data_IF_860140563623
#
_entry.id   IF_860140563623
#
_cell.length_a   1.000
_cell.length_b   1.000
_cell.length_c   1.000
_cell.angle_alpha   90.00
_cell.angle_beta   90.00
_cell.angle_gamma   90.00
#
_symmetry.space_group_name_H-M   'P 1'
#
loop_
_entity.id
_entity.type
_entity.pdbx_description
1 polymer ?
#
# COMPACT_ATOMS: atom_id res chain seq x y z
N UNK A 1 -63.79 -35.73 -57.42
CA UNK A 1 -63.30 -34.16 -56.94
C UNK A 1 -62.55 -34.18 -56.56
N UNK A 2 -61.23 -33.65 -56.22
CA UNK A 2 -59.82 -33.78 -55.69
C UNK A 2 -59.58 -32.43 -54.57
N UNK A 3 -59.37 -32.63 -53.79
CA UNK A 3 -59.05 -31.29 -52.55
C UNK A 3 -57.64 -31.69 -52.65
N UNK A 4 -56.88 -30.33 -52.80
CA UNK A 4 -56.08 -29.87 -53.08
C UNK A 4 -55.53 -29.28 -51.98
N UNK A 5 -54.58 -29.76 -50.59
CA UNK A 5 -53.96 -28.92 -49.39
C UNK A 5 -52.96 -28.13 -49.57
N UNK A 6 -53.13 -26.91 -49.61
CA UNK A 6 -51.98 -26.10 -49.62
C UNK A 6 -51.37 -25.75 -48.56
N UNK A 7 -50.18 -26.31 -48.67
CA UNK A 7 -49.13 -25.79 -46.84
C UNK A 7 -48.61 -25.01 -46.75
N UNK A 8 -48.78 -23.85 -46.05
CA UNK A 8 -48.08 -22.81 -46.01
C UNK A 8 -46.63 -23.03 -44.96
N UNK A 9 -45.80 -22.64 -45.48
CA UNK A 9 -44.34 -22.59 -44.63
C UNK A 9 -43.87 -21.42 -44.18
N UNK A 10 -44.37 -21.19 -43.04
CA UNK A 10 -44.49 -20.00 -42.07
C UNK A 10 -42.47 -19.55 -42.24
N UNK A 11 -41.22 -19.18 -42.71
CA UNK A 11 -40.32 -19.07 -41.85
C UNK A 11 -40.37 -17.82 -41.39
N UNK A 12 -39.49 -18.63 -40.08
CA UNK A 12 -39.40 -17.99 -38.94
C UNK A 12 -37.62 -17.27 -39.33
N UNK A 13 -37.50 -16.17 -39.26
CA UNK A 13 -36.06 -15.54 -39.36
C UNK A 13 -35.57 -14.83 -38.22
N UNK A 14 -34.84 -15.66 -37.37
CA UNK A 14 -34.29 -15.55 -36.24
C UNK A 14 -33.24 -14.21 -36.29
N UNK A 15 -33.60 -13.07 -35.72
CA UNK A 15 -32.28 -12.42 -35.62
C UNK A 15 -31.62 -12.31 -34.35
N UNK A 16 -30.14 -12.59 -34.55
CA UNK A 16 -29.43 -12.83 -33.68
C UNK A 16 -28.89 -11.43 -33.20
N UNK A 17 -29.16 -11.01 -32.30
CA UNK A 17 -29.01 -9.72 -31.78
C UNK A 17 -27.36 -9.67 -31.10
N UNK A 18 -26.01 -9.87 -32.16
CA UNK A 18 -24.85 -9.65 -31.18
C UNK A 18 -24.50 -8.70 -30.50
N UNK A 19 -24.97 -9.29 -29.16
CA UNK A 19 -24.12 -8.16 -28.15
C UNK A 19 -22.84 -8.31 -28.18
N UNK A 20 -22.05 -7.10 -28.79
CA UNK A 20 -20.63 -7.01 -28.96
C UNK A 20 -20.55 -6.36 -27.48
N UNK A 21 -20.09 -7.03 -26.08
CA UNK A 21 -19.55 -6.58 -24.64
C UNK A 21 -18.52 -5.48 -25.13
N UNK A 22 -18.21 -4.05 -25.39
CA UNK A 22 -17.55 -3.16 -25.01
C UNK A 22 -16.49 -3.77 -24.08
N UNK A 23 -15.63 -3.96 -24.49
CA UNK A 23 -14.47 -4.32 -23.08
C UNK A 23 -14.25 -2.70 -22.68
N UNK A 24 -13.98 -2.40 -20.98
CA UNK A 24 -13.76 -1.60 -20.43
C UNK A 24 -12.68 -0.73 -20.86
N UNK A 25 -12.83 0.82 -21.78
CA UNK A 25 -11.57 1.48 -22.10
C UNK A 25 -10.48 1.31 -21.30
N UNK A 26 -9.52 1.22 -21.13
CA UNK A 26 -8.46 1.44 -20.32
C UNK A 26 -8.47 2.82 -19.73
N UNK A 27 -9.10 3.68 -18.79
CA UNK A 27 -8.36 5.35 -18.47
C UNK A 27 -7.15 5.71 -18.35
N UNK A 28 -6.97 6.57 -19.46
CA UNK A 28 -5.45 6.84 -19.37
C UNK A 28 -5.71 7.76 -18.25
N UNK A 29 -3.97 7.92 -17.66
CA UNK A 29 -3.82 8.82 -16.53
C UNK A 29 -3.51 9.98 -17.31
N UNK A 30 -4.65 10.83 -16.34
CA UNK A 30 -4.30 12.43 -17.18
C UNK A 30 -3.10 13.50 -16.92
N UNK A 31 -2.10 13.92 -17.38
CA UNK A 31 -1.14 14.48 -17.77
C UNK A 31 -1.04 15.28 -15.77
N UNK A 32 -0.19 15.13 -15.33
CA UNK A 32 -0.44 16.19 -14.33
C UNK A 32 1.10 15.87 -12.97
N UNK A 33 0.87 16.52 -12.08
CA UNK A 33 1.96 16.83 -11.09
C UNK A 33 1.74 15.31 -10.07
N UNK A 34 2.27 14.49 -10.16
CA UNK A 34 2.09 13.54 -9.12
C UNK A 34 3.17 13.99 -7.72
N UNK A 35 2.92 13.78 -6.47
CA UNK A 35 3.54 13.85 -5.73
C UNK A 35 3.23 12.65 -4.33
N UNK A 36 4.73 11.61 -4.25
CA UNK A 36 4.68 10.95 -3.14
C UNK A 36 4.88 11.33 -1.99
N UNK A 37 4.35 11.15 -0.94
CA UNK A 37 4.90 11.36 0.52
C UNK A 37 4.42 10.20 1.10
N UNK A 38 5.38 9.99 2.73
CA UNK A 38 5.26 9.24 3.56
C UNK A 38 6.42 8.63 3.99
N UNK A 39 6.75 7.66 4.80
CA UNK A 39 7.87 6.65 4.91
C UNK A 39 8.58 5.62 4.42
N UNK A 40 9.34 4.98 5.02
CA UNK A 40 10.09 3.81 4.39
C UNK A 40 9.27 2.89 3.40
N UNK A 41 7.92 2.39 3.73
CA UNK A 41 7.29 2.37 2.55
C UNK A 41 7.22 2.90 1.26
N UNK A 42 6.81 4.00 1.29
CA UNK A 42 6.45 4.85 0.37
C UNK A 42 8.36 4.31 -0.56
N UNK A 43 9.24 5.11 0.02
CA UNK A 43 10.78 5.61 -0.23
C UNK A 43 10.78 4.67 -0.83
N UNK A 44 10.79 3.09 -0.47
CA UNK A 44 11.36 1.62 -1.26
C UNK A 44 12.19 1.09 -0.37
N UNK A 45 11.98 1.24 0.95
CA UNK A 45 12.87 0.61 2.00
C UNK A 45 12.55 -1.05 1.70
N UNK A 46 13.45 -2.13 1.36
CA UNK A 46 13.82 -3.21 1.59
C UNK A 46 13.76 -3.52 -0.19
N UNK A 47 13.89 -2.83 -0.97
CA UNK A 47 14.25 -3.66 -2.21
C UNK A 47 16.37 -3.59 -2.00
N UNK A 48 16.20 -4.81 -1.97
CA UNK A 48 17.82 -5.09 -2.05
C UNK A 48 17.94 -5.61 -3.42
N UNK A 49 17.51 -5.97 -4.45
CA UNK A 49 17.98 -5.66 -5.72
C UNK A 49 18.98 -4.39 -6.42
N UNK A 50 18.53 -3.28 -6.01
CA UNK A 50 19.35 -1.87 -6.33
C UNK A 50 19.53 -0.88 -5.14
N UNK A 51 21.13 -0.17 -5.59
CA UNK A 51 20.99 0.67 -4.48
C UNK A 51 19.87 1.63 -4.35
N UNK A 52 19.97 2.16 -3.13
CA UNK A 52 19.49 3.72 -2.89
C UNK A 52 19.68 4.66 -3.78
N UNK A 53 18.86 5.85 -4.05
CA UNK A 53 19.43 6.83 -4.44
C UNK A 53 20.20 7.76 -3.76
N UNK A 54 21.31 8.43 -4.48
CA UNK A 54 22.61 8.48 -3.41
C UNK A 54 21.95 10.14 -3.10
N UNK A 55 21.66 10.62 -4.00
CA UNK A 55 20.91 12.15 -3.55
C UNK A 55 19.70 12.25 -2.33
N UNK A 56 19.28 11.21 -2.04
CA UNK A 56 18.39 10.56 -1.04
C UNK A 56 18.28 10.94 0.41
N UNK A 57 20.00 10.12 0.80
CA UNK A 57 20.58 9.98 1.72
C UNK A 57 20.25 9.60 2.85
N UNK A 58 19.97 9.59 3.69
CA UNK A 58 18.72 9.28 5.23
C UNK A 58 17.61 8.48 4.78
N UNK A 59 16.75 9.44 3.83
CA UNK A 59 15.33 8.81 3.39
C UNK A 59 15.65 7.75 2.38
N UNK A 60 16.59 6.84 1.69
CA UNK A 60 16.80 6.00 1.50
C UNK A 60 15.51 6.01 0.22
N UNK A 61 15.51 6.17 -0.38
CA UNK A 61 14.55 6.32 -1.96
C UNK A 61 15.27 5.17 -2.89
N UNK A 62 14.50 4.45 -2.83
CA UNK A 62 14.92 3.43 -3.93
C UNK A 62 14.37 3.49 -5.45
N UNK A 63 14.89 3.49 -6.25
CA UNK A 63 14.68 3.90 -7.96
C UNK A 63 13.33 2.90 -8.03
N UNK A 64 13.11 2.09 -7.02
CA UNK A 64 12.15 0.62 -7.83
C UNK A 64 11.08 1.10 -6.14
N UNK A 65 11.13 1.88 -5.75
CA UNK A 65 9.72 1.61 -5.01
C UNK A 65 8.29 2.58 -5.86
N UNK A 66 7.57 1.97 -5.16
CA UNK A 66 5.76 1.97 -5.38
C UNK A 66 5.44 3.17 -6.04
N UNK A 67 6.11 4.62 -6.04
CA UNK A 67 5.37 5.58 -6.00
C UNK A 67 6.53 5.99 -7.62
N UNK A 68 7.55 5.63 -7.70
CA UNK A 68 9.06 5.27 -9.03
C UNK A 68 8.20 4.47 -9.78
N UNK A 69 7.79 3.08 -9.43
CA UNK A 69 7.24 2.15 -10.32
C UNK A 69 6.24 2.22 -11.08
N UNK A 70 4.88 3.66 -10.32
CA UNK A 70 3.90 3.67 -11.22
C UNK A 70 4.24 5.10 -11.85
N UNK A 71 5.09 5.46 -11.47
CA UNK A 71 5.28 7.14 -12.56
C UNK A 71 6.09 6.65 -13.87
N UNK A 72 6.89 5.58 -13.96
CA UNK A 72 7.69 4.49 -14.70
C UNK A 72 6.09 4.09 -15.89
N UNK A 73 5.57 3.71 -15.29
CA UNK A 73 4.01 3.31 -15.91
C UNK A 73 3.25 4.36 -16.86
N UNK A 74 3.71 5.55 -15.88
CA UNK A 74 2.36 6.33 -16.03
C UNK A 74 3.49 7.69 -16.93
N UNK A 75 4.48 7.76 -18.07
CA UNK A 75 5.08 8.91 -18.01
C UNK A 75 4.22 9.95 -18.27
N UNK A 76 3.30 10.26 -18.57
CA UNK A 76 2.31 12.11 -19.11
C UNK A 76 2.35 12.22 -17.48
N UNK A 77 2.99 11.31 -15.95
CA UNK A 77 2.63 11.87 -15.03
C UNK A 77 4.62 12.85 -14.62
N UNK A 78 3.99 13.72 -13.93
CA UNK A 78 5.78 14.35 -13.56
C UNK A 78 5.92 13.93 -11.76
N UNK A 79 6.42 12.82 -11.42
CA UNK A 79 6.92 12.48 -9.88
C UNK A 79 7.92 13.37 -9.34
N UNK A 80 7.11 14.20 -8.10
CA UNK A 80 7.99 14.85 -7.40
C UNK A 80 7.84 13.85 -5.86
N UNK A 81 9.19 12.92 -5.51
CA UNK A 81 9.12 11.99 -4.62
C UNK A 81 9.92 12.53 -3.32
N UNK A 82 9.07 13.23 -2.35
CA UNK A 82 9.69 13.47 -0.97
C UNK A 82 9.30 12.34 0.09
N UNK A 83 9.31 11.27 0.11
CA UNK A 83 9.25 10.02 0.84
C UNK A 83 10.25 10.23 1.91
N UNK A 84 10.43 9.62 2.76
CA UNK A 84 11.56 9.45 3.40
C UNK A 84 11.21 8.56 4.90
N UNK A 85 12.36 7.48 4.58
CA UNK A 85 12.71 6.62 5.65
C UNK A 85 12.19 6.53 6.72
N UNK A 86 11.85 6.35 7.83
CA UNK A 86 11.35 6.64 9.36
C UNK A 86 10.44 7.65 9.70
N UNK A 87 9.96 8.34 8.71
CA UNK A 87 9.13 9.34 9.23
C UNK A 87 8.29 8.91 9.23
N UNK A 88 7.63 9.84 10.72
CA UNK A 88 6.42 10.24 11.14
C UNK A 88 5.28 10.89 10.50
N UNK A 89 3.81 10.76 11.16
CA UNK A 89 2.75 11.89 10.46
C UNK A 89 3.13 13.37 10.70
N UNK A 90 4.10 13.20 12.00
CA UNK A 90 4.63 14.88 11.94
C UNK A 90 5.59 15.23 11.33
N UNK A 91 6.69 14.32 10.59
CA UNK A 91 7.85 14.76 10.03
C UNK A 91 6.73 14.47 8.60
N UNK A 92 6.09 14.18 8.25
CA UNK A 92 5.68 14.47 7.13
C UNK A 92 4.94 15.80 6.83
N UNK A 93 4.13 16.02 7.92
CA UNK A 93 3.38 17.51 8.05
C UNK A 93 4.73 18.63 7.66
N UNK A 94 5.32 18.71 8.86
CA UNK A 94 6.81 19.53 8.54
C UNK A 94 7.59 19.48 7.57
N UNK A 95 7.91 18.54 6.67
CA UNK A 95 8.77 18.77 5.88
C UNK A 95 8.80 17.99 4.37
N UNK A 96 7.52 17.17 4.09
CA UNK A 96 6.93 16.39 2.82
C UNK A 96 6.25 17.66 2.42
N UNK A 97 5.10 18.10 2.96
CA UNK A 97 3.95 19.25 2.30
C UNK A 97 4.04 20.42 1.40
N UNK A 98 5.43 20.96 1.84
CA UNK A 98 5.44 21.80 0.79
C UNK A 98 6.00 21.40 -0.77
N UNK A 99 6.34 19.85 -0.87
CA UNK A 99 6.13 19.64 -2.42
C UNK A 99 4.63 19.61 -2.62
N UNK A 100 3.60 19.90 -2.24
CA UNK A 100 1.94 20.06 -2.61
C UNK A 100 1.92 21.48 -3.43
N UNK A 101 1.14 21.65 -4.07
CA UNK A 101 0.34 22.67 -4.67
C UNK A 101 -0.87 22.38 -5.40
N UNK A 102 -1.53 23.41 -5.92
CA UNK A 102 -2.71 24.07 -6.66
C UNK A 102 -2.53 23.03 -7.81
N UNK A 103 -1.83 22.67 -8.58
CA UNK A 103 -1.46 21.94 -9.55
C UNK A 103 -1.06 20.60 -9.75
N UNK A 104 -0.98 20.02 -8.62
CA UNK A 104 -1.30 18.71 -7.87
C UNK A 104 -2.04 17.70 -7.91
N UNK A 105 -2.15 16.71 -9.36
CA UNK A 105 -3.25 16.08 -9.50
C UNK A 105 -3.24 15.21 -8.63
N UNK A 106 -2.02 14.19 -7.77
CA UNK A 106 -2.39 12.75 -7.72
C UNK A 106 -1.37 12.91 -6.56
N UNK A 107 -1.51 12.32 -5.13
CA UNK A 107 -1.57 12.27 -4.20
C UNK A 107 -1.10 10.80 -3.72
N UNK A 108 0.15 10.34 -3.47
CA UNK A 108 -0.01 8.81 -2.70
C UNK A 108 0.93 8.89 -1.64
N UNK A 109 0.12 8.12 -0.39
CA UNK A 109 0.80 8.44 1.32
C UNK A 109 0.77 6.99 1.81
N UNK A 110 1.51 7.09 1.98
CA UNK A 110 1.89 5.51 3.16
C UNK A 110 2.73 5.94 4.08
N UNK A 111 1.99 6.32 5.92
CA UNK A 111 2.43 6.70 6.91
C UNK A 111 1.61 5.95 8.05
N UNK A 112 2.46 6.00 9.44
CA UNK A 112 1.61 5.63 10.51
C UNK A 112 2.52 4.74 11.02
N UNK A 113 3.02 3.75 10.39
CA UNK A 113 4.18 2.67 10.71
C UNK A 113 4.61 3.07 12.24
N UNK A 114 5.68 3.93 11.49
CA UNK A 114 6.67 4.54 12.90
C UNK A 114 5.86 5.50 13.98
N UNK A 115 4.85 5.80 13.67
CA UNK A 115 3.87 6.31 15.55
C UNK A 115 3.47 5.42 15.84
N UNK A 116 2.93 4.19 15.70
CA UNK A 116 2.51 2.99 16.40
C UNK A 116 4.07 2.25 16.90
N UNK A 117 5.45 2.97 16.72
CA UNK A 117 6.71 2.22 16.88
C UNK A 117 6.71 0.91 16.54
N UNK A 118 6.58 0.71 15.33
CA UNK A 118 7.15 -0.22 14.20
C UNK A 118 8.47 -0.99 14.71
N UNK A 119 9.78 -0.19 14.59
CA UNK A 119 11.12 -0.21 15.55
C UNK A 119 10.88 -0.90 16.33
N UNK A 120 10.39 -0.73 17.65
CA UNK A 120 10.24 -1.13 19.00
C UNK A 120 9.72 -2.80 19.21
N UNK A 121 8.62 -2.17 18.39
CA UNK A 121 7.77 -3.82 18.29
C UNK A 121 8.84 -4.94 17.35
N UNK A 122 9.11 -4.37 16.33
CA UNK A 122 10.54 -5.48 15.47
C UNK A 122 11.48 -6.01 16.54
N UNK A 123 12.16 -4.77 17.38
CA UNK A 123 13.60 -5.38 18.38
C UNK A 123 12.80 -6.45 19.35
N UNK A 124 11.36 -6.12 20.12
CA UNK A 124 11.20 -6.76 21.17
C UNK A 124 10.18 -7.90 20.55
N UNK A 125 9.62 -7.94 19.72
CA UNK A 125 9.87 -9.42 18.82
C UNK A 125 10.19 -10.10 18.43
N UNK A 126 11.57 -9.74 17.76
CA UNK A 126 12.75 -10.51 17.24
C UNK A 126 14.12 -10.83 18.43
N UNK A 127 13.80 -10.10 19.32
CA UNK A 127 15.14 -10.56 20.20
C UNK A 127 14.61 -10.12 22.33
N UNK A 128 13.34 -10.15 22.11
CA UNK A 128 13.00 -10.07 23.78
C UNK A 128 12.83 -11.12 23.80
N UNK A 129 11.75 -10.94 25.34
CA UNK A 129 10.83 -12.13 25.80
C UNK A 129 9.28 -12.02 24.88
N UNK A 130 8.85 -12.76 25.09
CA UNK A 130 6.77 -12.93 24.60
C UNK A 130 6.17 -11.78 25.61
N UNK A 131 6.96 -11.14 26.70
CA UNK A 131 5.82 -10.37 27.84
C UNK A 131 6.63 -9.00 26.86
N UNK A 132 7.67 -8.85 26.28
CA UNK A 132 8.47 -7.61 26.06
C UNK A 132 7.70 -7.42 24.30
N UNK A 133 7.64 -8.56 23.51
CA UNK A 133 6.51 -8.51 22.11
C UNK A 133 5.77 -7.91 22.41
N UNK A 134 4.35 -8.93 23.86
CA UNK A 134 3.09 -8.49 23.62
C UNK A 134 3.16 -7.01 24.30
N UNK A 135 3.82 -6.22 25.22
CA UNK A 135 4.18 -5.15 25.59
C UNK A 135 4.50 -3.80 24.68
N UNK A 136 5.24 -4.36 23.48
CA UNK A 136 5.29 -3.23 22.85
C UNK A 136 4.33 -3.10 21.48
N UNK A 137 3.83 -4.25 21.37
CA UNK A 137 2.59 -4.48 20.21
C UNK A 137 1.18 -3.90 20.76
N UNK A 138 1.01 -4.27 22.15
CA UNK A 138 -0.27 -3.42 23.31
C UNK A 138 -0.26 -1.91 22.95
N UNK A 139 1.26 -1.45 22.93
CA UNK A 139 0.99 -0.02 23.16
C UNK A 139 1.14 0.36 21.59
N UNK A 140 1.75 -0.32 21.12
CA UNK A 140 1.35 0.50 19.23
C UNK A 140 0.27 -0.03 19.18
N UNK A 141 -0.64 -0.84 19.63
CA UNK A 141 -2.46 -0.99 19.28
C UNK A 141 -2.84 0.04 19.79
N UNK A 142 -2.77 0.30 20.66
CA UNK A 142 -3.01 1.54 22.02
C UNK A 142 -3.06 2.80 21.03
N UNK A 143 -1.82 3.24 20.61
CA UNK A 143 -1.90 4.50 20.03
C UNK A 143 -1.96 4.60 18.31
N UNK A 144 -2.12 3.48 17.83
CA UNK A 144 -3.22 3.30 16.85
C UNK A 144 -4.77 3.74 16.60
N UNK A 145 -5.39 3.56 18.12
CA UNK A 145 -6.81 3.62 18.00
C UNK A 145 -7.01 4.88 19.02
N UNK A 146 -6.38 5.48 19.88
CA UNK A 146 -6.29 6.84 20.49
C UNK A 146 -5.84 8.15 19.62
N UNK A 147 -4.78 7.77 18.77
CA UNK A 147 -4.18 8.90 18.54
C UNK A 147 -3.87 9.26 16.90
N UNK A 148 -3.55 8.24 16.64
CA UNK A 148 -3.08 7.81 15.08
C UNK A 148 -4.19 8.27 14.28
N UNK A 149 -5.52 8.04 14.11
CA UNK A 149 -6.73 8.28 13.38
C UNK A 149 -6.99 9.95 13.53
N UNK A 150 -6.49 10.49 14.25
CA UNK A 150 -6.71 12.15 14.69
C UNK A 150 -5.78 12.92 13.75
N UNK A 151 -4.24 12.54 14.39
CA UNK A 151 -2.86 12.68 13.23
C UNK A 151 -3.32 12.57 12.00
N UNK A 152 -3.53 11.68 11.40
CA UNK A 152 -4.03 10.90 10.17
C UNK A 152 -4.72 12.19 9.35
N UNK A 153 -5.69 11.67 10.81
CA UNK A 153 -7.09 12.63 9.63
C UNK A 153 -6.75 14.50 9.59
N UNK A 154 -5.95 15.18 10.42
CA UNK A 154 -5.28 16.18 10.29
C UNK A 154 -4.42 16.49 9.06
N UNK A 155 -3.38 15.59 8.92
CA UNK A 155 -2.83 15.37 7.82
C UNK A 155 -3.38 15.08 6.33
N UNK A 156 -4.84 14.27 6.33
CA UNK A 156 -4.82 14.08 4.92
C UNK A 156 -5.77 15.57 4.85
N UNK A 157 -6.30 16.36 5.85
CA UNK A 157 -6.95 17.67 5.97
C UNK A 157 -5.68 18.51 4.83
N UNK A 158 -4.41 18.48 6.02
CA UNK A 158 -3.75 19.61 5.42
C UNK A 158 -3.66 19.31 3.61
N UNK A 159 -3.40 18.23 3.17
CA UNK A 159 -2.66 17.57 1.96
C UNK A 159 -3.81 18.16 0.80
N UNK A 160 -5.26 17.79 1.19
CA UNK A 160 -6.44 18.05 0.35
C UNK A 160 -6.18 20.17 0.25
N UNK A 161 -6.26 20.25 1.84
CA UNK A 161 -6.03 22.04 1.03
C UNK A 161 -4.79 22.36 0.60
N UNK A 162 -3.86 21.70 0.60
CA UNK A 162 -2.58 22.33 -0.60
C UNK A 162 -2.60 21.47 -1.96
N UNK A 163 -3.57 20.81 -1.92
CA UNK A 163 -3.58 19.87 -3.48
C UNK A 163 -5.26 19.75 -3.86
N UNK A 164 -6.01 20.65 -3.64
CA UNK A 164 -7.14 20.92 -3.72
C UNK A 164 -7.86 20.03 -4.87
N UNK A 165 -7.01 19.72 -5.90
CA UNK A 165 -7.45 19.13 -7.09
C UNK A 165 -7.40 17.59 -7.38
N UNK A 166 -6.28 17.23 -6.49
CA UNK A 166 -5.20 16.33 -6.18
C UNK A 166 -6.36 15.28 -6.11
N UNK A 167 -6.12 13.94 -6.65
CA UNK A 167 -6.81 13.10 -6.22
C UNK A 167 -5.80 11.86 -4.84
N UNK A 168 -6.24 11.76 -4.09
CA UNK A 168 -5.47 11.31 -2.99
C UNK A 168 -5.78 9.86 -2.42
N UNK A 169 -4.60 9.31 -2.52
CA UNK A 169 -4.45 7.29 -2.47
C UNK A 169 -3.87 7.47 -0.78
N UNK A 170 -4.02 6.83 0.19
CA UNK A 170 -3.61 6.08 0.74
C UNK A 170 -3.50 4.68 0.70
N UNK A 171 -1.79 4.30 0.55
CA UNK A 171 -1.87 2.86 0.70
C UNK A 171 -1.67 2.19 2.09
N UNK A 172 -2.19 1.52 2.41
CA UNK A 172 -2.44 0.27 3.86
C UNK A 172 -0.86 0.00 4.07
N UNK A 173 -0.48 -0.94 5.04
CA UNK A 173 0.21 -1.90 5.29
C UNK A 173 -0.55 -3.28 5.24
N UNK A 174 0.50 -4.13 4.37
CA UNK A 174 0.56 -5.15 4.21
C UNK A 174 0.71 -5.94 5.82
N UNK A 175 -0.44 -7.23 6.00
CA UNK A 175 0.25 -8.41 6.99
C UNK A 175 1.77 -8.40 7.13
N UNK A 176 2.62 -7.80 7.95
CA UNK A 176 4.11 -8.41 8.38
C UNK A 176 4.12 -9.54 8.28
N UNK A 177 4.02 -10.49 8.95
CA UNK A 177 4.46 -11.90 8.96
C UNK A 177 3.23 -12.97 9.27
N UNK A 178 3.85 -14.29 8.28
CA UNK A 178 2.64 -15.17 7.96
C UNK A 178 2.24 -15.82 9.26
N UNK A 179 1.58 -16.72 9.65
CA UNK A 179 0.76 -17.45 10.81
C UNK A 179 1.83 -18.69 11.19
N UNK A 180 1.84 -19.29 12.33
CA UNK A 180 2.12 -20.29 12.49
C UNK A 180 3.76 -19.78 13.69
N UNK A 181 4.36 -21.10 13.82
CA UNK A 181 5.74 -20.73 14.43
C UNK A 181 6.55 -21.14 13.23
N UNK A 182 7.91 -20.91 12.73
CA UNK A 182 8.47 -20.95 11.56
C UNK A 182 10.04 -19.94 11.58
N UNK A 183 10.46 -20.82 11.03
CA UNK A 183 11.64 -19.67 10.36
C UNK A 183 11.27 -18.68 9.80
N UNK A 184 11.98 -17.53 10.47
CA UNK A 184 11.84 -15.66 9.82
C UNK A 184 13.49 -15.06 9.53
N UNK A 185 14.00 -16.01 8.16
CA UNK A 185 15.25 -15.85 8.20
C UNK A 185 16.09 -16.02 8.92
N UNK A 186 16.85 -15.29 9.45
CA UNK A 186 17.46 -15.75 10.41
C UNK A 186 17.39 -16.50 12.05
N UNK A 187 16.05 -15.46 12.62
CA UNK A 187 15.37 -16.17 13.82
C UNK A 187 14.53 -17.19 13.47
N UNK A 188 13.79 -17.83 14.47
CA UNK A 188 12.64 -18.45 14.20
C UNK A 188 11.50 -18.03 15.28
N UNK A 189 10.20 -17.58 15.08
CA UNK A 189 9.41 -16.65 15.38
C UNK A 189 8.32 -17.55 15.60
N UNK A 190 7.84 -17.64 17.28
CA UNK A 190 6.59 -18.70 17.57
C UNK A 190 5.31 -18.05 17.00
N UNK A 191 4.06 -18.98 17.16
CA UNK A 191 3.14 -18.37 16.72
C UNK A 191 2.51 -17.24 17.41
N UNK A 192 2.89 -17.24 18.85
CA UNK A 192 2.78 -15.86 19.87
C UNK A 192 2.75 -14.91 19.14
N UNK A 193 4.13 -14.65 19.23
CA UNK A 193 4.63 -13.37 18.56
C UNK A 193 4.31 -12.96 17.37
N UNK A 194 3.96 -13.65 16.03
CA UNK A 194 3.52 -13.73 15.21
C UNK A 194 1.94 -12.67 15.09
N UNK A 195 1.24 -13.67 16.43
CA UNK A 195 -0.38 -13.06 16.42
C UNK A 195 0.56 -11.78 16.79
N UNK A 196 1.07 -11.48 17.87
CA UNK A 196 0.64 -10.14 18.59
C UNK A 196 1.66 -9.01 17.70
N UNK A 197 2.33 -9.52 16.44
CA UNK A 197 2.91 -8.55 15.47
C UNK A 197 1.75 -8.47 14.58
N UNK A 198 0.81 -9.24 14.08
CA UNK A 198 -0.18 -9.31 13.44
C UNK A 198 -1.52 -8.48 13.62
N UNK A 199 -1.92 -8.82 14.67
CA UNK A 199 -2.53 -7.86 16.09
C UNK A 199 -2.21 -6.53 16.12
N UNK A 200 -1.16 -6.05 15.83
CA UNK A 200 -0.96 -4.40 16.40
C UNK A 200 -0.95 -3.89 14.88
N UNK A 201 -0.34 -4.60 13.71
CA UNK A 201 -0.81 -4.32 12.09
C UNK A 201 -2.44 -4.27 11.89
N UNK A 202 -3.34 -5.33 12.29
CA UNK A 202 -4.71 -4.93 12.00
C UNK A 202 -5.21 -3.40 12.48
N UNK A 203 -4.52 -2.81 14.10
CA UNK A 203 -5.02 -2.02 14.63
C UNK A 203 -4.53 -0.95 13.89
N UNK A 204 -3.36 -0.59 13.29
CA UNK A 204 -2.82 0.56 12.49
C UNK A 204 -3.22 0.68 11.53
N UNK A 205 -4.21 -0.02 10.31
CA UNK A 205 -4.86 -0.09 9.39
C UNK A 205 -6.32 -0.11 9.75
N UNK A 206 -6.43 -0.22 10.51
CA UNK A 206 -7.97 0.42 10.98
C UNK A 206 -7.88 1.65 11.48
N UNK A 207 -7.19 2.16 12.06
CA UNK A 207 -6.60 3.67 12.18
C UNK A 207 -6.23 4.36 11.05
N UNK A 208 -5.30 4.02 10.35
CA UNK A 208 -5.74 4.28 8.79
C UNK A 208 -7.19 4.70 7.89
N UNK A 209 -7.51 3.43 8.05
CA UNK A 209 -9.29 3.42 7.65
C UNK A 209 -10.11 4.70 8.24
N UNK A 210 -9.71 4.78 9.41
CA UNK A 210 -10.95 5.89 9.97
C UNK A 210 -10.44 7.01 9.65
N UNK A 211 -9.55 7.11 9.25
CA UNK A 211 -9.07 8.61 8.84
C UNK A 211 -9.64 9.02 7.54
N UNK A 212 -9.29 7.72 7.15
CA UNK A 212 -9.75 7.66 5.30
C UNK A 212 -10.94 8.16 5.42
N UNK A 213 -11.75 7.35 6.34
CA UNK A 213 -13.35 7.59 6.48
C UNK A 213 -13.74 8.71 6.51
N UNK A 214 -12.88 9.62 7.36
CA UNK A 214 -13.47 11.01 8.10
C UNK A 214 -13.15 12.27 7.16
N UNK A 215 -12.14 11.83 5.94
CA UNK A 215 -11.64 12.93 5.09
C UNK A 215 -11.91 12.94 3.78
N UNK A 216 -12.66 11.33 3.85
CA UNK A 216 -13.04 10.99 2.00
C UNK A 216 -11.98 11.04 1.24
N UNK A 217 -10.85 10.73 1.45
CA UNK A 217 -9.64 10.30 0.42
C UNK A 217 -9.76 8.51 0.30
N UNK A 218 -8.89 7.89 -0.85
CA UNK A 218 -9.09 6.86 -1.30
C UNK A 218 -7.86 5.88 -0.28
N UNK A 219 -8.47 4.79 -0.20
CA UNK A 219 -8.09 3.96 0.65
C UNK A 219 -7.47 2.90 -0.45
N UNK A 220 -6.18 2.42 -0.69
CA UNK A 220 -5.94 0.93 -1.04
C UNK A 220 -5.24 -0.02 -0.38
N UNK A 221 -6.16 -1.28 -0.36
CA UNK A 221 -5.93 -2.14 0.68
C UNK A 221 -4.56 -3.06 0.09
N UNK A 222 -4.05 -3.09 1.20
CA UNK A 222 -2.79 -3.79 0.88
C UNK A 222 -2.47 -5.52 1.48
N UNK A 223 -3.33 -5.51 2.41
CA UNK A 223 -3.32 -7.12 3.26
C UNK A 223 -3.21 -7.87 2.20
N UNK A 224 -4.53 -7.95 1.54
CA UNK A 224 -5.90 -8.70 0.51
C UNK A 224 -4.31 -9.47 -0.56
N UNK A 225 -3.95 -8.32 -1.32
CA UNK A 225 -2.64 -8.84 -1.98
C UNK A 225 -1.52 -9.20 -1.67
N UNK A 226 -0.83 -9.76 0.00
CA UNK A 226 -0.01 -9.60 0.52
C UNK A 226 -0.39 -11.24 1.15
N UNK A 227 -1.82 -11.87 0.86
CA UNK A 227 -2.16 -12.73 1.67
C UNK A 227 -1.24 -13.91 0.97
N UNK A 228 -0.44 -14.67 1.78
CA UNK A 228 0.69 -15.75 1.33
C UNK A 228 1.94 -15.44 1.16
N UNK A 229 2.15 -14.21 1.08
CA UNK A 229 3.23 -13.08 0.72
C UNK A 229 3.95 -12.54 2.01
N UNK A 230 3.44 -12.87 3.32
CA UNK A 230 3.69 -12.16 3.96
C UNK A 230 5.49 -12.56 4.55
N UNK A 231 6.32 -11.74 5.03
CA UNK A 231 7.27 -12.52 5.76
C UNK A 231 7.31 -13.38 6.41
N UNK A 232 8.32 -14.31 6.76
CA UNK A 232 8.37 -16.00 7.29
C UNK A 232 7.31 -16.80 6.11
N UNK A 233 6.87 -16.26 4.86
CA UNK A 233 6.25 -17.08 4.14
C UNK A 233 7.10 -18.05 3.12
N UNK A 234 6.82 -18.93 2.81
CA UNK A 234 7.46 -19.46 1.62
C UNK A 234 7.90 -18.72 0.53
N UNK A 235 6.30 -18.08 0.01
CA UNK A 235 7.01 -16.94 -1.07
C UNK A 235 6.38 -15.22 -0.75
N UNK A 236 7.48 -14.78 0.05
CA UNK A 236 7.74 -13.63 0.55
C UNK A 236 8.23 -12.61 -0.66
N UNK A 237 7.24 -11.69 -0.48
CA UNK A 237 7.06 -9.68 -1.04
C UNK A 237 7.55 -9.21 0.24
N UNK A 238 8.09 -9.63 1.68
CA UNK A 238 8.18 -8.86 2.66
C UNK A 238 9.71 -9.43 3.47
N UNK A 239 10.53 -8.75 3.54
CA UNK A 239 11.84 -8.92 3.62
C UNK A 239 11.71 -9.80 5.57
N UNK A 240 12.50 -10.91 5.54
CA UNK A 240 12.32 -11.86 6.91
C UNK A 240 13.90 -11.09 7.46
N UNK A 241 13.95 -11.76 8.08
CA UNK A 241 15.34 -11.70 9.53
C UNK A 241 16.42 -11.62 8.70
N UNK A 242 17.28 -10.71 8.08
CA UNK A 242 18.54 -10.69 7.88
C UNK A 242 19.37 -9.80 8.68
N UNK A 243 20.17 -10.09 8.96
CA UNK A 243 21.43 -9.13 10.09
C UNK A 243 22.50 -8.58 9.35
N UNK A 244 22.44 -8.81 7.99
CA UNK A 244 23.23 -8.26 6.98
C UNK A 244 22.20 -6.65 6.24
N UNK A 245 21.33 -6.88 6.62
CA UNK A 245 19.90 -5.68 6.01
C UNK A 245 19.54 -5.17 6.97
N UNK A 246 19.94 -5.05 8.30
CA UNK A 246 18.25 -4.88 9.55
C UNK A 246 17.59 -3.72 9.33
N UNK A 247 17.82 -2.76 7.97
CA UNK A 247 16.97 -1.84 8.30
C UNK A 247 15.60 -1.84 6.96
N UNK A 248 15.59 -3.07 6.32
CA UNK A 248 14.95 -4.10 5.36
C UNK A 248 14.53 -5.10 5.96
N UNK A 249 14.58 -5.25 7.18
CA UNK A 249 13.65 -6.22 7.97
C UNK A 249 12.32 -5.59 7.80
N UNK A 250 11.27 -6.84 7.44
CA UNK A 250 10.05 -6.27 7.72
C UNK A 250 9.44 -5.60 6.59
N UNK A 251 10.25 -5.12 5.56
CA UNK A 251 9.70 -3.97 4.17
C UNK A 251 9.72 -4.91 3.51
N UNK A 252 8.74 -4.12 2.41
CA UNK A 252 8.05 -5.17 0.81
C UNK A 252 10.04 -5.15 0.29
N UNK A 253 9.93 -6.38 -0.42
CA UNK A 253 11.03 -6.52 -1.44
C UNK A 253 10.68 -6.08 -2.71
N UNK A 254 11.29 -5.88 -3.86
CA UNK A 254 10.80 -5.25 -5.34
C UNK A 254 9.87 -6.11 -5.78
N UNK A 255 9.16 -7.18 -5.49
CA UNK A 255 8.30 -7.54 -5.99
C UNK A 255 7.15 -7.22 -4.82
N UNK A 256 6.97 -7.11 -3.71
CA UNK A 256 6.15 -5.99 -2.62
C UNK A 256 6.07 -4.61 -3.59
N UNK A 257 7.35 -3.97 -3.92
CA UNK A 257 6.77 -2.71 -3.95
C UNK A 257 6.08 -2.68 -5.61
N UNK A 258 6.42 -3.41 -6.59
CA UNK A 258 5.58 -3.21 -7.98
C UNK A 258 4.14 -3.85 -7.25
N UNK A 259 4.04 -4.90 -6.27
CA UNK A 259 1.97 -5.29 -5.61
C UNK A 259 1.79 -3.93 -5.62
N UNK A 260 1.97 -3.49 -4.77
CA UNK A 260 1.78 -1.63 -4.35
C UNK A 260 1.64 -0.70 -5.51
N UNK A 261 2.13 -0.69 -6.39
CA UNK A 261 1.95 -0.14 -7.60
C UNK A 261 0.84 -0.44 -8.36
N UNK A 262 1.12 -1.96 -8.73
CA UNK A 262 0.13 -2.56 -9.19
C UNK A 262 -1.54 -2.11 -8.29
N UNK A 263 -1.71 -2.21 -7.09
CA UNK A 263 -3.12 -2.36 -6.73
C UNK A 263 -2.92 -0.38 -6.62
N UNK A 264 -2.21 0.09 -6.85
CA UNK A 264 -2.70 1.78 -6.89
C UNK A 264 -3.53 1.94 -8.36
N UNK A 265 -2.43 0.93 -9.24
CA UNK A 265 -3.21 0.58 -10.71
C UNK A 265 -4.77 1.01 -10.96
N UNK A 266 -4.78 -0.68 -9.79
CA UNK A 266 -6.32 -1.22 -9.75
C UNK A 266 -7.46 0.07 -9.32
N UNK A 267 -7.33 0.28 -8.16
CA UNK A 267 -7.86 1.19 -7.57
C UNK A 267 -8.42 2.90 -8.29
N UNK A 268 -7.64 3.26 -9.00
CA UNK A 268 -7.33 4.23 -9.82
C UNK A 268 -8.48 3.45 -11.11
N UNK A 269 -8.90 2.30 -11.21
CA UNK A 269 -9.63 2.17 -12.61
C UNK A 269 -8.84 2.21 -13.58
N UNK A 270 -7.29 1.86 -13.29
CA UNK A 270 -6.53 2.06 -15.01
C UNK A 270 -6.08 0.39 -14.61
N UNK A 271 -6.30 0.00 -15.95
CA UNK A 271 -5.53 -1.67 -16.46
C UNK A 271 -5.58 -2.04 -17.62
#
# INVERSE_FOLDING_TARGET
VRKTSSFLVSAVVALAASFAAAAPASAAVAPGDYVAIGDSYASGVGDLTTPYLPESGACKRSPNSYPRTFAKNHPTLTLQDVTCSGATVADVRANQLGALSGKTTLVTITVGGNDVGFESMANNCLLGTDQACQDATNLGAYYARTKLTEDLTALYTDVRQRAPKAQIYVLGYPRLVAQGTGSCGAVTLNDFRRQQMLHANDHLVAGIKDAVDRTGVNFVEMRLPFEGHEACGPDSWINGVDPSHVSEIFHPTNTGHRAFAFMLELERGIR
#
